data_IF_856083597429
#
_entry.id   IF_856083597429
#
_cell.length_a   1.000
_cell.length_b   1.000
_cell.length_c   1.000
_cell.angle_alpha   90.00
_cell.angle_beta   90.00
_cell.angle_gamma   90.00
#
_symmetry.space_group_name_H-M   'P 1'
#
loop_
_entity.id
_entity.type
_entity.pdbx_description
1 polymer ?
#
# COMPACT_ATOMS: atom_id res chain seq x y z
N UNK A 1 -32.39 12.61 1.32
CA UNK A 1 -32.12 12.77 2.43
C UNK A 1 -31.71 11.55 3.05
N UNK A 2 -32.29 10.73 3.24
CA UNK A 2 -32.77 9.36 4.04
C UNK A 2 -31.15 8.03 3.28
N UNK A 3 -31.04 8.80 2.11
CA UNK A 3 -30.16 7.94 1.13
C UNK A 3 -28.65 8.35 1.12
N UNK A 4 -28.87 10.11 1.30
CA UNK A 4 -27.56 10.80 1.55
C UNK A 4 -27.07 10.50 2.97
N UNK A 5 -27.64 10.54 3.80
CA UNK A 5 -27.30 10.01 5.21
C UNK A 5 -27.02 8.46 5.62
N UNK A 6 -27.83 8.25 5.12
CA UNK A 6 -27.08 6.02 5.17
C UNK A 6 -25.56 6.30 4.64
N UNK A 7 -25.39 6.83 3.47
CA UNK A 7 -23.86 6.99 2.78
C UNK A 7 -23.05 7.64 3.67
N UNK A 8 -23.08 8.97 3.90
CA UNK A 8 -22.55 9.51 5.07
C UNK A 8 -22.02 8.49 6.11
N UNK A 9 -23.38 8.07 7.20
CA UNK A 9 -23.18 7.42 8.28
C UNK A 9 -22.11 5.92 7.87
N UNK A 10 -22.37 5.13 6.94
CA UNK A 10 -21.82 4.07 6.08
C UNK A 10 -20.45 4.54 6.38
N UNK A 11 -19.25 5.46 5.39
CA UNK A 11 -18.56 6.67 5.30
C UNK A 11 -17.91 6.43 6.91
N UNK A 12 -18.55 6.62 7.16
CA UNK A 12 -18.14 7.09 8.96
C UNK A 12 -17.71 6.07 9.68
N UNK A 13 -18.96 4.65 9.71
CA UNK A 13 -18.52 3.73 9.75
C UNK A 13 -17.07 3.22 9.21
N UNK A 14 -17.21 3.10 8.65
CA UNK A 14 -15.92 1.99 7.62
C UNK A 14 -14.76 2.97 8.08
N UNK A 15 -14.25 4.48 7.91
CA UNK A 15 -13.15 5.23 8.91
C UNK A 15 -13.21 4.72 10.05
N UNK A 16 -14.41 4.41 10.91
CA UNK A 16 -13.77 4.12 12.08
C UNK A 16 -13.05 2.36 12.43
N UNK A 17 -14.06 1.78 11.34
CA UNK A 17 -13.80 0.37 11.52
C UNK A 17 -12.14 0.17 11.00
N UNK A 18 -11.89 1.45 10.00
CA UNK A 18 -10.29 1.22 9.94
C UNK A 18 -9.50 1.46 10.36
N UNK A 19 -9.50 2.67 11.42
CA UNK A 19 -8.96 3.35 12.53
C UNK A 19 -8.58 2.09 13.39
N UNK A 20 -9.78 1.46 13.90
CA UNK A 20 -9.60 0.51 15.36
C UNK A 20 -8.93 -0.66 14.74
N UNK A 21 -9.26 -1.26 13.02
CA UNK A 21 -8.42 -2.18 12.73
C UNK A 21 -6.67 -1.61 12.65
N UNK A 22 -6.31 -0.72 12.25
CA UNK A 22 -4.85 0.12 12.22
C UNK A 22 -4.37 0.03 13.41
N UNK A 23 -5.25 0.39 14.46
CA UNK A 23 -5.00 0.55 16.03
C UNK A 23 -4.20 -0.98 16.55
N UNK A 24 -5.39 -1.95 16.50
CA UNK A 24 -5.06 -2.95 16.68
C UNK A 24 -3.81 -3.87 16.00
N UNK A 25 -3.52 -3.51 14.82
CA UNK A 25 -2.53 -4.32 14.27
C UNK A 25 -0.87 -3.77 15.08
N UNK A 26 -1.03 -2.08 14.63
CA UNK A 26 0.37 -1.48 15.67
C UNK A 26 0.19 -2.12 16.76
N UNK A 27 -0.57 -2.29 17.70
CA UNK A 27 -0.78 -3.03 18.79
C UNK A 27 -0.11 -4.32 19.03
N UNK A 28 -0.46 -5.07 18.22
CA UNK A 28 -0.07 -6.72 18.07
C UNK A 28 1.25 -6.68 17.60
N UNK A 29 1.76 -5.77 16.81
CA UNK A 29 3.02 -5.57 15.88
C UNK A 29 4.10 -5.15 17.09
N UNK A 30 3.55 -4.30 17.94
CA UNK A 30 5.12 -3.51 18.79
C UNK A 30 5.41 -4.27 19.87
N UNK A 31 6.18 -4.51 20.14
CA UNK A 31 6.72 -5.46 21.59
C UNK A 31 6.52 -4.81 23.19
N UNK A 32 6.48 -3.42 22.90
CA UNK A 32 5.62 -2.93 24.23
C UNK A 32 4.18 -2.59 24.35
N UNK A 33 3.32 -3.04 23.14
CA UNK A 33 2.04 -3.29 23.42
C UNK A 33 1.45 -1.88 22.90
N UNK A 34 2.26 -0.62 22.27
CA UNK A 34 1.58 0.83 22.34
C UNK A 34 1.81 0.67 20.88
N UNK A 35 0.53 1.55 20.53
CA UNK A 35 0.22 1.74 18.86
C UNK A 35 1.27 2.75 18.59
N UNK A 36 1.69 3.42 19.06
CA UNK A 36 3.01 4.08 18.42
C UNK A 36 4.19 3.06 18.24
N UNK A 37 4.60 3.20 17.20
CA UNK A 37 6.37 3.52 16.69
C UNK A 37 7.41 4.04 17.03
N UNK A 38 7.97 3.72 17.82
CA UNK A 38 9.56 4.99 18.25
C UNK A 38 10.61 4.03 16.58
N UNK A 39 11.15 5.62 16.72
CA UNK A 39 12.13 5.27 15.43
C UNK A 39 13.08 6.43 16.35
N UNK A 40 14.33 6.33 15.78
CA UNK A 40 15.47 6.86 16.12
C UNK A 40 16.16 8.01 15.24
N UNK A 41 16.71 8.70 15.44
CA UNK A 41 17.22 10.47 15.02
C UNK A 41 16.54 9.75 13.47
N UNK A 42 17.99 9.08 12.90
CA UNK A 42 18.59 8.81 11.65
C UNK A 42 17.17 8.25 10.94
N UNK A 43 16.08 7.08 11.50
CA UNK A 43 15.42 6.52 10.72
C UNK A 43 14.23 7.71 10.65
N UNK A 44 14.45 8.49 11.68
CA UNK A 44 12.99 9.87 11.37
C UNK A 44 13.57 10.85 10.21
N UNK A 45 14.66 11.02 9.77
CA UNK A 45 14.95 11.39 8.71
C UNK A 45 14.97 10.68 7.11
N UNK A 46 15.44 9.23 7.53
CA UNK A 46 15.04 8.49 6.19
C UNK A 46 13.68 8.47 5.98
N UNK A 47 12.50 8.04 7.09
CA UNK A 47 11.23 8.53 6.84
C UNK A 47 10.47 10.04 6.09
N UNK A 48 11.35 10.91 6.46
CA UNK A 48 11.20 12.07 5.39
C UNK A 48 11.16 12.06 4.80
N UNK A 49 12.53 11.61 4.34
CA UNK A 49 12.93 12.03 3.13
C UNK A 49 11.94 10.48 1.84
N UNK A 50 11.60 9.04 2.45
CA UNK A 50 10.83 8.35 2.11
C UNK A 50 9.37 9.32 1.72
N UNK A 51 8.76 10.07 2.31
CA UNK A 51 7.34 10.78 2.61
C UNK A 51 7.96 12.01 1.45
N UNK A 52 9.04 12.63 1.22
CA UNK A 52 8.93 13.21 -0.14
C UNK A 52 9.03 12.48 -1.00
N UNK A 53 9.74 11.25 -1.28
CA UNK A 53 9.94 10.65 -2.92
C UNK A 53 8.94 10.07 -3.16
N UNK A 54 7.39 9.86 -2.21
CA UNK A 54 6.48 9.36 -2.22
C UNK A 54 5.38 10.26 -2.85
N UNK A 55 5.32 11.68 -2.40
CA UNK A 55 4.74 12.57 -2.75
C UNK A 55 5.06 12.97 -3.95
N UNK A 56 6.28 13.09 -4.33
CA UNK A 56 6.27 13.33 -5.77
C UNK A 56 6.22 12.55 -6.78
N UNK A 57 6.34 11.22 -6.04
CA UNK A 57 5.65 10.19 -7.49
C UNK A 57 4.22 10.00 -7.48
N UNK A 58 3.50 10.39 -5.89
CA UNK A 58 1.87 10.61 -6.29
C UNK A 58 1.80 11.87 -7.24
N UNK A 59 2.52 12.88 -6.75
CA UNK A 59 2.48 14.17 -7.76
C UNK A 59 2.43 14.30 -9.02
N UNK A 60 3.35 13.18 -9.83
CA UNK A 60 3.97 12.82 -10.95
C UNK A 60 2.84 12.37 -11.68
N UNK A 61 2.42 11.21 -10.96
CA UNK A 61 1.61 10.47 -11.66
C UNK A 61 -0.04 11.02 -11.85
N UNK A 62 -0.56 11.41 -10.70
CA UNK A 62 -1.51 12.45 -11.01
C UNK A 62 -1.95 13.34 -12.13
N UNK A 63 -0.15 13.83 -12.78
CA UNK A 63 -0.22 14.94 -13.46
C UNK A 63 -0.21 13.73 -14.96
N UNK A 64 0.29 12.26 -14.93
CA UNK A 64 -0.23 11.71 -16.11
C UNK A 64 -1.29 10.70 -16.15
N UNK A 65 -1.87 10.81 -15.26
CA UNK A 65 -3.05 10.02 -15.05
C UNK A 65 -4.00 11.37 -16.13
N UNK A 66 -4.12 12.47 -15.30
CA UNK A 66 -4.91 13.58 -16.44
C UNK A 66 -4.83 13.61 -17.31
N UNK A 67 -3.49 13.93 -18.50
CA UNK A 67 -3.46 13.67 -19.27
C UNK A 67 -3.96 12.66 -20.00
N UNK A 68 -3.77 11.86 -19.32
CA UNK A 68 -4.10 10.40 -20.02
C UNK A 68 -6.22 10.17 -20.12
N UNK A 69 -6.75 10.92 -19.30
CA UNK A 69 -7.92 11.02 -19.55
C UNK A 69 -8.35 12.50 -20.78
N UNK A 70 -7.43 13.37 -20.37
CA UNK A 70 -7.72 14.26 -21.65
C UNK A 70 -7.94 13.79 -22.94
N UNK A 71 -6.21 12.74 -22.86
CA UNK A 71 -6.44 12.46 -24.56
C UNK A 71 -7.38 11.12 -24.62
N UNK A 72 -7.44 10.45 -23.87
CA UNK A 72 -8.72 9.59 -24.21
C UNK A 72 -10.00 10.33 -24.20
N UNK A 73 -10.11 11.12 -24.05
CA UNK A 73 -11.47 12.11 -24.16
C UNK A 73 -11.74 12.53 -25.72
N UNK A 74 -10.33 12.77 -26.17
CA UNK A 74 -10.20 12.68 -27.77
C UNK A 74 -10.64 11.98 -28.75
N UNK A 75 -10.48 10.82 -28.53
CA UNK A 75 -10.51 9.74 -29.21
C UNK A 75 -11.48 8.48 -29.30
N UNK A 76 -12.72 9.02 -27.96
CA UNK A 76 -13.67 7.96 -28.28
C UNK A 76 -14.67 8.20 -27.22
N UNK A 77 -16.02 7.63 -27.66
CA UNK A 77 -16.95 7.59 -26.82
C UNK A 77 -17.31 7.12 -25.85
N UNK A 78 -16.08 5.87 -25.60
CA UNK A 78 -16.21 5.42 -24.18
C UNK A 78 -14.93 5.12 -23.82
N UNK A 79 -14.50 5.83 -22.61
CA UNK A 79 -13.80 5.97 -21.78
C UNK A 79 -13.32 5.01 -20.28
N UNK A 80 -12.57 4.38 -20.82
CA UNK A 80 -12.01 3.19 -19.47
C UNK A 80 -11.13 3.51 -18.73
N UNK A 81 -10.78 5.08 -19.20
CA UNK A 81 -9.79 5.83 -17.75
C UNK A 81 -10.98 6.17 -17.35
N UNK A 82 -11.52 7.21 -17.70
CA UNK A 82 -13.11 7.66 -16.92
C UNK A 82 -13.62 6.98 -16.26
N UNK A 83 -14.05 6.13 -16.87
CA UNK A 83 -15.31 5.23 -16.00
C UNK A 83 -14.30 4.59 -14.93
N UNK A 84 -12.99 4.57 -15.05
CA UNK A 84 -12.09 3.49 -13.81
C UNK A 84 -11.54 4.81 -12.87
N UNK A 85 -11.63 5.99 -13.14
CA UNK A 85 -11.09 7.11 -12.04
C UNK A 85 -10.72 6.46 -10.69
N UNK A 86 -11.74 5.76 -10.09
CA UNK A 86 -11.51 5.78 -8.24
C UNK A 86 -10.24 4.38 -8.32
N UNK A 87 -10.88 3.30 -9.33
CA UNK A 87 -9.52 2.09 -8.96
C UNK A 87 -8.23 2.53 -9.42
N UNK A 88 -7.70 3.45 -10.20
CA UNK A 88 -7.11 4.47 -10.77
C UNK A 88 -6.33 5.02 -9.80
N UNK A 89 -6.81 5.99 -9.68
CA UNK A 89 -6.52 6.80 -8.19
C UNK A 89 -5.97 6.14 -7.27
N UNK A 90 -6.77 4.95 -6.75
CA UNK A 90 -6.33 4.36 -5.78
C UNK A 90 -4.90 3.42 -5.81
N UNK A 91 -4.95 2.64 -7.36
CA UNK A 91 -3.80 2.64 -7.52
C UNK A 91 -2.84 3.36 -7.60
N UNK A 92 -2.86 4.56 -8.13
CA UNK A 92 -1.37 5.44 -8.33
C UNK A 92 -0.98 5.75 -6.59
N UNK A 93 -1.87 5.55 -5.59
CA UNK A 93 -1.96 6.16 -4.05
C UNK A 93 -1.00 4.79 -3.58
N UNK A 94 -1.36 3.46 -3.97
CA UNK A 94 -0.40 2.29 -3.55
C UNK A 94 0.93 2.18 -3.82
N UNK A 95 0.88 2.55 -5.41
CA UNK A 95 2.30 2.94 -5.88
C UNK A 95 3.13 3.84 -5.06
N UNK A 96 2.68 4.89 -4.62
CA UNK A 96 3.38 6.06 -4.05
C UNK A 96 3.66 5.25 -2.76
N UNK A 97 2.64 4.91 -1.83
CA UNK A 97 3.03 4.27 -0.94
C UNK A 97 3.98 3.08 -0.66
N UNK A 98 4.10 2.41 -2.16
CA UNK A 98 5.35 1.12 -2.16
C UNK A 98 6.60 1.83 -2.31
N UNK A 99 6.88 2.98 -2.91
CA UNK A 99 7.77 3.60 -3.17
C UNK A 99 8.48 4.28 -1.75
N UNK A 100 7.47 4.74 -0.65
CA UNK A 100 8.01 4.95 0.42
C UNK A 100 8.39 3.67 1.43
N UNK A 101 7.41 2.72 1.18
CA UNK A 101 7.95 1.16 2.01
C UNK A 101 9.34 1.03 1.49
N UNK A 102 9.58 0.59 0.03
CA UNK A 102 11.18 0.01 -0.49
C UNK A 102 12.05 0.96 -0.17
N UNK A 103 11.79 1.96 -0.18
CA UNK A 103 12.62 3.25 0.01
C UNK A 103 12.96 3.19 1.37
N UNK A 104 12.40 3.30 2.46
CA UNK A 104 12.22 2.92 4.16
C UNK A 104 12.74 1.38 4.04
N UNK A 105 12.74 0.59 3.71
CA UNK A 105 13.17 -0.60 4.10
C UNK A 105 14.51 -0.90 3.69
N UNK A 106 15.06 -0.21 2.19
CA UNK A 106 16.52 -0.15 1.69
C UNK A 106 17.42 0.42 2.74
N UNK A 107 16.95 1.16 3.23
CA UNK A 107 17.47 3.00 4.44
C UNK A 107 17.44 2.46 6.03
N UNK A 108 16.96 1.24 5.55
CA UNK A 108 16.69 0.28 7.35
C UNK A 108 15.80 1.05 8.06
N UNK A 109 14.90 2.26 7.66
CA UNK A 109 14.18 2.91 8.37
C UNK A 109 12.64 2.24 8.82
N UNK A 110 12.29 1.41 7.67
CA UNK A 110 10.97 0.58 7.70
C UNK A 110 10.50 0.46 9.21
N UNK A 111 11.18 -0.73 9.98
CA UNK A 111 11.13 -1.26 11.13
C UNK A 111 11.37 -0.23 12.91
N UNK A 112 10.54 0.27 13.22
CA UNK A 112 11.03 0.99 14.09
C UNK A 112 11.38 0.28 15.21
N UNK A 113 12.08 0.96 16.47
CA UNK A 113 12.66 -0.07 17.20
C UNK A 113 12.01 -0.43 18.42
N UNK A 114 11.19 -0.48 18.58
CA UNK A 114 9.90 -1.25 19.34
C UNK A 114 9.17 -2.30 18.64
N UNK A 115 9.26 -2.48 17.03
CA UNK A 115 8.27 -3.11 16.44
C UNK A 115 9.28 -5.19 16.59
N UNK A 116 7.83 -5.61 16.45
CA UNK A 116 8.29 -7.27 16.08
C UNK A 116 8.34 -7.58 14.88
N UNK A 117 9.51 -7.18 14.22
CA UNK A 117 9.85 -7.40 12.79
C UNK A 117 9.07 -8.84 12.25
N UNK A 118 9.02 -10.13 13.22
CA UNK A 118 8.47 -10.75 12.87
C UNK A 118 6.48 -10.99 12.52
N UNK A 119 6.34 -10.31 13.83
CA UNK A 119 4.84 -10.17 13.68
C UNK A 119 3.97 -9.21 12.33
N UNK A 120 5.11 -8.44 12.45
CA UNK A 120 4.46 -7.23 11.10
C UNK A 120 4.75 -8.15 9.88
N UNK A 121 5.55 -8.84 9.51
CA UNK A 121 6.23 -9.84 8.65
C UNK A 121 4.71 -10.81 8.15
N UNK A 122 4.28 -11.48 9.24
CA UNK A 122 3.13 -12.46 9.14
C UNK A 122 1.75 -11.26 8.99
N UNK A 123 1.94 -10.55 9.68
CA UNK A 123 0.42 -9.69 9.28
C UNK A 123 0.72 -9.31 7.94
N UNK A 124 1.51 -8.83 7.49
CA UNK A 124 1.43 -8.54 5.92
C UNK A 124 1.13 -9.43 4.90
N UNK A 125 1.33 -10.42 5.38
CA UNK A 125 1.54 -11.99 4.61
C UNK A 125 0.27 -12.16 4.37
N UNK A 126 -0.37 -12.11 5.63
CA UNK A 126 -1.82 -12.68 5.92
C UNK A 126 -2.94 -11.60 4.62
N UNK A 127 -2.33 -10.66 4.71
CA UNK A 127 -3.33 -9.34 4.63
C UNK A 127 -3.22 -9.27 2.94
N UNK A 128 -1.89 -9.53 2.17
CA UNK A 128 -1.57 -9.49 0.94
C UNK A 128 -1.86 -11.14 0.59
N UNK A 129 -2.30 -12.15 0.86
CA UNK A 129 -2.61 -13.34 0.47
C UNK A 129 -4.10 -13.24 0.40
N UNK A 130 -4.94 -12.82 1.05
CA UNK A 130 -6.77 -12.77 1.79
C UNK A 130 -6.97 -11.46 0.71
N UNK A 131 -5.48 -10.71 0.44
CA UNK A 131 -6.42 -9.75 -1.27
C UNK A 131 -6.19 -10.31 -2.39
N UNK A 132 -4.91 -10.86 -2.29
CA UNK A 132 -4.77 -11.78 -3.68
C UNK A 132 -6.12 -12.91 -4.21
N UNK A 133 -6.63 -13.86 -2.89
CA UNK A 133 -7.42 -15.23 -3.10
C UNK A 133 -8.93 -13.95 -3.53
N UNK A 134 -9.08 -12.72 -2.34
CA UNK A 134 -10.42 -11.67 -3.24
C UNK A 134 -10.28 -11.57 -4.36
N UNK A 135 -9.35 -10.84 -4.66
CA UNK A 135 -9.26 -10.31 -6.42
C UNK A 135 -9.41 -10.92 -7.43
N UNK A 136 -8.51 -12.52 -6.91
CA UNK A 136 -8.88 -13.57 -8.09
C UNK A 136 -9.68 -14.22 -8.40
N UNK A 137 -10.80 -14.62 -6.64
CA UNK A 137 -11.86 -14.64 -7.05
C UNK A 137 -13.09 -13.90 -7.64
N UNK A 138 -13.08 -12.34 -7.50
CA UNK A 138 -13.85 -11.75 -7.76
C UNK A 138 -13.64 -11.79 -9.20
N UNK A 139 -12.34 -11.94 -10.07
CA UNK A 139 -12.00 -11.39 -11.26
C UNK A 139 -12.64 -12.65 -12.30
N UNK A 140 -12.41 -13.72 -11.60
CA UNK A 140 -13.20 -15.28 -11.52
C UNK A 140 -14.84 -15.19 -12.06
N UNK A 141 -15.51 -14.27 -10.76
CA UNK A 141 -16.57 -14.25 -11.14
C UNK A 141 -17.31 -13.71 -12.08
N UNK A 142 -16.52 -12.12 -11.89
CA UNK A 142 -17.06 -10.99 -12.52
C UNK A 142 -16.55 -10.14 -13.90
N UNK A 143 -15.15 -10.52 -13.79
CA UNK A 143 -13.97 -10.05 -14.60
C UNK A 143 -13.16 -8.89 -13.91
N UNK A 144 -12.53 -8.78 -14.28
CA UNK A 144 -11.27 -7.38 -14.13
C UNK A 144 -11.98 -6.40 -14.67
N UNK A 145 -12.66 -6.14 -15.55
CA UNK A 145 -13.11 -4.71 -16.36
C UNK A 145 -15.10 -5.70 -16.17
N UNK A 146 -16.12 -4.32 -15.80
CA UNK A 146 -17.22 -4.34 -15.64
C UNK A 146 -17.84 -3.24 -16.16
N UNK A 147 -19.18 -3.60 -17.57
CA UNK A 147 -19.50 -2.11 -17.76
C UNK A 147 -18.46 -1.01 -18.43
N UNK A 148 -17.59 -1.44 -18.91
CA UNK A 148 -16.39 -1.02 -19.36
C UNK A 148 -15.36 0.17 -18.49
N UNK A 149 -16.11 -0.20 -16.64
CA UNK A 149 -14.96 0.22 -15.72
C UNK A 149 -14.36 -0.71 -15.03
N UNK A 150 -12.99 -0.43 -14.61
CA UNK A 150 -12.24 -1.41 -13.51
C UNK A 150 -13.20 -1.82 -12.18
N UNK A 151 -12.88 -3.16 -11.88
CA UNK A 151 -13.72 -3.69 -11.13
C UNK A 151 -13.18 -3.87 -9.81
N UNK A 152 -13.87 -3.81 -8.20
CA UNK A 152 -13.03 -3.78 -7.18
C UNK A 152 -12.65 -4.78 -6.90
N UNK A 153 -11.84 -5.99 -7.84
CA UNK A 153 -11.06 -6.55 -8.07
C UNK A 153 -9.69 -6.20 -7.93
N UNK A 154 -9.29 -5.61 -9.13
CA UNK A 154 -8.61 -4.38 -9.20
C UNK A 154 -7.82 -4.25 -8.27
N UNK A 155 -8.45 -3.11 -6.99
CA UNK A 155 -8.20 -2.86 -5.91
C UNK A 155 -7.43 -3.92 -4.92
N UNK A 156 -8.57 -5.10 -5.09
CA UNK A 156 -7.74 -6.21 -3.99
C UNK A 156 -6.54 -6.73 -4.79
N UNK A 157 -6.25 -7.00 -5.98
CA UNK A 157 -5.19 -6.78 -6.61
C UNK A 157 -4.03 -6.15 -5.95
N UNK A 158 -4.11 -4.74 -6.49
CA UNK A 158 -2.66 -3.91 -6.14
C UNK A 158 -2.81 -3.83 -4.43
N UNK A 159 -3.48 -3.83 -3.36
CA UNK A 159 -2.98 -4.27 -2.01
C UNK A 159 -2.47 -5.70 -2.22
N UNK A 160 -2.80 -6.61 -2.43
CA UNK A 160 -2.11 -7.93 -2.59
C UNK A 160 -0.73 -8.15 -3.03
N UNK A 161 -0.40 -6.69 -4.22
CA UNK A 161 0.97 -6.78 -5.30
C UNK A 161 1.77 -5.94 -4.29
N UNK A 162 1.32 -5.30 -3.35
CA UNK A 162 2.20 -4.08 -2.66
C UNK A 162 2.36 -4.71 -1.77
N UNK A 163 1.43 -5.64 -0.80
CA UNK A 163 2.64 -6.55 0.18
C UNK A 163 2.97 -7.70 0.17
N UNK A 164 3.24 -8.16 -1.12
CA UNK A 164 4.06 -9.68 -2.30
C UNK A 164 5.44 -8.03 -2.15
N UNK A 165 5.19 -7.48 -2.38
CA UNK A 165 6.76 -6.88 -3.21
C UNK A 165 7.63 -5.99 -2.15
N UNK A 166 6.49 -5.51 -0.93
CA UNK A 166 7.03 -5.01 0.34
C UNK A 166 7.86 -6.40 1.38
N UNK A 167 6.87 -7.42 1.33
CA UNK A 167 7.97 -8.92 1.86
C UNK A 167 9.19 -9.19 1.14
N UNK A 168 8.90 -8.83 -0.36
CA UNK A 168 10.11 -9.48 -1.32
C UNK A 168 11.29 -8.62 -1.10
N UNK A 169 10.98 -7.13 -1.07
CA UNK A 169 11.91 -6.14 -0.76
C UNK A 169 12.79 -6.54 0.51
N UNK A 170 11.86 -6.61 1.76
CA UNK A 170 12.50 -6.79 3.38
C UNK A 170 13.34 -7.98 3.14
N UNK A 171 13.02 -9.09 2.36
CA UNK A 171 13.73 -10.61 2.37
C UNK A 171 14.85 -10.36 1.89
N UNK A 172 15.22 -9.40 0.54
CA UNK A 172 16.27 -9.45 -0.71
C UNK A 172 17.25 -8.52 0.36
N UNK A 173 16.52 -7.54 1.56
CA UNK A 173 17.49 -6.57 2.41
C UNK A 173 18.13 -7.47 3.50
N UNK A 174 17.13 -8.14 3.78
CA UNK A 174 17.76 -9.03 5.26
C UNK A 174 19.08 -10.03 4.28
N UNK A 175 18.80 -10.64 3.07
CA UNK A 175 19.84 -11.41 2.80
C UNK A 175 21.17 -11.05 2.51
N UNK A 176 20.84 -9.24 1.90
CA UNK A 176 22.35 -8.74 1.74
C UNK A 176 22.72 -8.36 3.11
N UNK A 177 21.91 -8.18 3.74
CA UNK A 177 23.00 -7.72 5.14
C UNK A 177 23.53 -8.88 5.89
N UNK A 178 23.04 -10.00 5.46
CA UNK A 178 23.44 -11.12 6.51
C UNK A 178 24.92 -11.68 5.74
N UNK A 179 25.26 -11.60 4.64
CA UNK A 179 25.87 -11.69 3.78
C UNK A 179 27.34 -10.32 4.14
N UNK A 180 27.03 -9.24 3.92
CA UNK A 180 27.86 -8.59 4.68
C UNK A 180 28.47 -8.77 6.07
N UNK A 181 27.54 -9.18 6.75
CA UNK A 181 28.29 -9.78 8.29
C UNK A 181 28.94 -11.01 8.05
N UNK A 182 28.30 -11.52 7.37
CA UNK A 182 29.50 -12.49 7.14
C UNK A 182 31.03 -12.52 6.52
N UNK A 183 30.65 -11.74 5.67
CA UNK A 183 32.20 -10.96 5.01
C UNK A 183 33.11 -10.40 6.41
N UNK A 184 32.14 -9.69 6.54
CA UNK A 184 32.91 -8.79 7.90
C UNK A 184 33.69 -9.95 9.30
N UNK A 185 32.95 -11.16 9.45
CA UNK A 185 33.37 -11.52 10.30
C UNK A 185 34.59 -12.62 10.17
N UNK A 186 34.81 -12.59 8.57
CA UNK A 186 36.10 -13.41 8.45
C UNK A 186 37.34 -12.88 8.05
N UNK A 187 37.30 -11.29 8.41
CA UNK A 187 38.59 -10.40 8.75
C UNK A 187 39.05 -10.34 10.34
#
# INVERSE_FOLDING_TARGET
>A
MAYTLGVVVGILVTIAAMILIACAIFKLGNKDGRVKTEYDERQKIVIGEGYKFAFWTLAALLVVLQIAVEVESDFGDTSIIQSSLGPLTFALIIVSILVFCVYSIWHGAYWGINNNKRDYIIILAVIGIVNLILGAVAIMRSGLVIDGALSGAFVNLMCGVLMVVVLGAAWIKDMIDKNRDDEEGDE
#
